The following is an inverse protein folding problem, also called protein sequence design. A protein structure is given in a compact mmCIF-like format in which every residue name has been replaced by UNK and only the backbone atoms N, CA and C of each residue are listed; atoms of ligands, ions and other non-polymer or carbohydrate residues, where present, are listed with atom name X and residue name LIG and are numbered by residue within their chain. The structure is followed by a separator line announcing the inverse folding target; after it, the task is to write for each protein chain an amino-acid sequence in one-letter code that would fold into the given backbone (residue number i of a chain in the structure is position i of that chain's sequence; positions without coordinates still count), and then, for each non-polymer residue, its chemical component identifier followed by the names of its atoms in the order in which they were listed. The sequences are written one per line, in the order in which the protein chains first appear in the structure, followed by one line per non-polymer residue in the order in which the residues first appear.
data_IF_981509609002
#
_entry.id   IF_981509609002
#
_cell.length_a   1.000
_cell.length_b   1.000
_cell.length_c   1.000
_cell.angle_alpha   90.00
_cell.angle_beta   90.00
_cell.angle_gamma   90.00
#
_symmetry.space_group_name_H-M   'P 1'
#
loop_
_entity.id
_entity.type
_entity.pdbx_description
1 polymer ?
#
# COMPACT_ATOMS: atom_id res chain seq x y z
N UNK A 1 -12.23 5.36 -1.50
CA UNK A 1 -11.60 5.38 -3.41
C UNK A 1 -12.48 4.32 -4.17
N UNK A 2 -12.72 3.27 -3.99
CA UNK A 2 -12.77 2.38 -4.94
C UNK A 2 -14.65 2.40 -4.86
N UNK A 3 -15.08 2.50 -3.76
CA UNK A 3 -16.41 2.36 -4.07
C UNK A 3 -17.28 4.07 -4.22
N UNK A 4 -16.71 4.76 -3.89
CA UNK A 4 -17.19 6.22 -3.79
C UNK A 4 -16.80 7.13 -5.51
N UNK A 5 -15.61 6.54 -5.89
CA UNK A 5 -15.01 6.83 -7.35
C UNK A 5 -16.30 6.53 -8.23
N UNK A 6 -16.27 5.24 -8.49
CA UNK A 6 -17.65 4.75 -9.80
C UNK A 6 -18.75 5.23 -9.53
N UNK A 7 -19.60 5.19 -7.86
CA UNK A 7 -20.88 6.02 -7.67
C UNK A 7 -20.61 7.53 -7.97
N UNK A 8 -19.78 8.41 -7.81
CA UNK A 8 -20.09 9.62 -7.91
C UNK A 8 -19.55 9.82 -9.86
N UNK A 9 -19.09 8.98 -10.37
CA UNK A 9 -19.07 9.20 -11.47
C UNK A 9 -19.80 8.76 -12.51
N UNK A 10 -21.01 7.31 -11.91
CA UNK A 10 -21.69 7.09 -12.61
C UNK A 10 -21.22 5.86 -13.02
N UNK A 11 -20.35 5.18 -12.88
CA UNK A 11 -19.75 4.31 -13.19
C UNK A 11 -19.95 2.95 -13.23
N UNK A 12 -20.12 1.63 -13.40
CA UNK A 12 -20.46 0.42 -12.75
C UNK A 12 -19.16 -0.08 -12.58
N UNK A 13 -17.75 0.05 -12.76
CA UNK A 13 -16.74 -0.38 -12.22
C UNK A 13 -15.66 0.53 -12.58
N UNK A 14 -14.14 0.40 -11.81
CA UNK A 14 -13.00 1.03 -12.07
C UNK A 14 -12.33 0.49 -13.63
N UNK A 15 -11.90 1.37 -14.59
CA UNK A 15 -10.95 1.30 -15.45
C UNK A 15 -10.21 0.02 -15.35
N UNK A 16 -9.99 -0.45 -14.58
CA UNK A 16 -8.64 -1.37 -14.44
C UNK A 16 -9.14 -1.72 -12.86
N UNK A 17 -9.99 -2.92 -12.94
CA UNK A 17 -10.61 -3.97 -11.94
C UNK A 17 -9.42 -5.03 -11.65
N UNK A 18 -8.75 -5.72 -12.34
CA UNK A 18 -7.66 -6.81 -12.12
C UNK A 18 -6.88 -5.84 -10.94
N UNK A 19 -6.40 -5.01 -11.52
CA UNK A 19 -5.38 -4.04 -11.26
C UNK A 19 -5.54 -3.19 -9.67
N UNK A 20 -7.01 -3.10 -9.10
CA UNK A 20 -7.63 -2.96 -8.12
C UNK A 20 -7.58 -4.21 -6.98
N UNK A 21 -7.85 -5.40 -8.04
CA UNK A 21 -7.82 -6.73 -6.88
C UNK A 21 -6.67 -6.96 -6.52
N UNK A 22 -5.24 -6.87 -7.27
CA UNK A 22 -3.70 -6.95 -7.10
C UNK A 22 -3.89 -5.64 -5.96
N UNK A 23 -4.00 -4.90 -5.74
CA UNK A 23 -3.65 -3.68 -4.69
C UNK A 23 -4.65 -4.20 -3.76
N UNK A 24 -5.70 -4.44 -3.52
CA UNK A 24 -6.13 -4.94 -2.12
C UNK A 24 -5.60 -6.00 -2.28
N UNK A 25 -5.06 -7.24 -2.45
CA UNK A 25 -4.26 -8.58 -2.39
C UNK A 25 -3.29 -8.17 -1.62
N UNK A 26 -2.13 -7.43 -2.21
CA UNK A 26 -1.09 -6.61 -1.70
C UNK A 26 -0.97 -6.45 -0.37
N UNK A 27 -2.21 -5.82 0.27
CA UNK A 27 -2.31 -5.70 1.71
C UNK A 27 -2.26 -6.21 2.18
N UNK A 28 -2.62 -7.66 2.20
CA UNK A 28 -3.12 -8.97 3.09
C UNK A 28 -1.78 -9.51 3.38
N UNK A 29 -0.36 -9.70 2.75
CA UNK A 29 1.01 -10.18 2.99
C UNK A 29 1.47 -8.58 3.18
N UNK A 30 0.99 -7.32 2.99
CA UNK A 30 1.82 -6.28 4.18
C UNK A 30 1.55 -5.93 5.69
N UNK A 31 -0.28 -7.00 5.99
CA UNK A 31 -0.85 -6.72 7.22
C UNK A 31 0.27 -7.95 8.38
N UNK A 32 0.44 -8.97 7.21
CA UNK A 32 1.25 -10.36 8.09
C UNK A 32 2.64 -9.64 8.50
N UNK A 33 2.99 -8.97 7.13
CA UNK A 33 4.64 -8.71 7.69
C UNK A 33 4.36 -7.95 9.00
N UNK A 34 3.24 -7.01 8.65
CA UNK A 34 4.07 -5.98 9.95
C UNK A 34 3.59 -6.37 11.20
N UNK A 35 2.35 -7.32 11.45
CA UNK A 35 2.07 -8.57 12.62
C UNK A 35 3.43 -9.15 13.01
N UNK A 36 3.93 -9.91 12.32
CA UNK A 36 5.37 -10.47 12.24
C UNK A 36 6.39 -9.60 13.09
N UNK A 37 6.21 -8.44 12.10
CA UNK A 37 7.29 -7.33 13.12
C UNK A 37 7.07 -7.00 14.03
N UNK A 38 6.02 -6.89 14.85
CA UNK A 38 5.41 -6.85 15.95
C UNK A 38 5.69 -7.84 17.05
N UNK A 39 6.08 -9.11 16.47
CA UNK A 39 6.43 -9.86 17.42
C UNK A 39 7.89 -10.49 17.81
N UNK A 40 8.74 -10.20 16.13
CA UNK A 40 10.20 -10.18 16.33
C UNK A 40 10.72 -8.75 17.35
N UNK A 41 9.86 -7.82 17.61
CA UNK A 41 10.32 -6.84 18.11
C UNK A 41 11.77 -5.95 17.86
N UNK A 42 12.21 -4.50 18.32
CA UNK A 42 13.18 -3.98 18.23
C UNK A 42 12.39 -3.10 16.80
N UNK A 43 11.06 -2.81 16.68
CA UNK A 43 10.33 -2.38 15.73
C UNK A 43 10.16 -0.83 16.20
N UNK A 44 10.38 0.06 17.30
CA UNK A 44 10.31 1.01 18.18
C UNK A 44 11.25 2.25 17.36
N UNK A 45 11.35 2.35 16.22
CA UNK A 45 12.27 3.41 15.50
C UNK A 45 11.64 4.48 15.48
N UNK A 46 10.35 4.30 15.51
CA UNK A 46 9.06 5.77 15.01
C UNK A 46 9.03 5.40 13.35
N UNK A 47 7.95 6.02 13.08
CA UNK A 47 7.86 5.86 11.53
C UNK A 47 8.39 6.43 10.39
N UNK A 48 9.48 7.30 10.67
CA UNK A 48 10.65 8.07 9.81
C UNK A 48 11.62 6.98 9.76
N UNK A 49 11.98 5.89 10.45
CA UNK A 49 13.19 4.81 10.03
C UNK A 49 14.54 6.18 9.84
N UNK A 50 14.69 6.79 10.46
CA UNK A 50 15.67 7.60 10.91
C UNK A 50 16.80 6.74 10.77
N UNK A 51 17.79 7.28 10.21
CA UNK A 51 19.56 6.38 10.66
C UNK A 51 20.00 6.99 11.55
N UNK A 52 20.74 6.75 12.52
CA UNK A 52 21.48 5.37 12.37
C UNK A 52 20.71 4.24 13.55
N UNK A 53 19.72 4.83 13.95
CA UNK A 53 18.62 4.48 14.74
C UNK A 53 18.29 2.91 14.02
N UNK A 54 17.91 3.13 13.18
CA UNK A 54 17.52 2.14 12.24
C UNK A 54 18.38 1.36 11.51
N UNK A 55 19.63 1.45 11.64
CA UNK A 55 20.56 0.94 10.82
C UNK A 55 20.99 -0.60 12.36
N UNK A 56 21.44 -1.69 11.75
CA UNK A 56 21.62 -2.64 12.41
C UNK A 56 22.29 -2.83 13.80
N UNK A 57 23.18 -1.96 14.30
CA UNK A 57 23.95 -1.42 15.18
C UNK A 57 23.18 -0.98 16.16
N UNK A 58 21.47 -0.67 16.19
CA UNK A 58 20.77 -0.02 16.76
C UNK A 58 19.17 -0.99 17.24
N UNK A 59 18.96 -1.53 15.55
CA UNK A 59 18.03 -2.38 16.14
C UNK A 59 18.84 -3.82 14.73
N UNK A 60 19.02 -4.18 15.76
CA UNK A 60 19.53 -5.95 15.32
C UNK A 60 19.00 -7.22 15.45
N UNK A 61 17.36 -6.76 15.11
CA UNK A 61 16.51 -7.56 15.30
C UNK A 61 15.92 -7.29 13.56
N UNK A 62 15.39 -8.85 13.39
CA UNK A 62 14.59 -9.08 12.26
C UNK A 62 13.09 -8.60 11.87
N UNK A 63 12.62 -7.77 13.07
CA UNK A 63 11.24 -6.99 13.25
C UNK A 63 11.77 -6.03 12.43
N UNK A 64 12.49 -5.25 12.32
CA UNK A 64 12.52 -4.06 11.35
C UNK A 64 12.76 -4.53 10.10
N UNK A 65 13.42 -5.14 9.70
CA UNK A 65 12.89 -6.05 7.67
C UNK A 65 11.94 -6.25 7.81
N UNK A 66 11.30 -7.02 8.76
CA UNK A 66 9.53 -7.46 8.22
C UNK A 66 8.84 -5.93 8.17
N UNK A 67 8.87 -5.27 8.81
CA UNK A 67 8.23 -3.91 8.91
C UNK A 67 8.59 -3.01 7.51
N UNK A 68 9.98 -2.83 7.26
CA UNK A 68 10.37 -2.49 5.76
C UNK A 68 10.02 -3.12 4.82
N UNK A 69 9.88 -4.20 4.26
CA UNK A 69 9.19 -4.91 3.82
C UNK A 69 7.68 -5.26 3.81
N UNK A 70 6.91 -4.51 5.11
CA UNK A 70 5.19 -4.67 4.87
C UNK A 70 4.91 -2.92 4.19
N UNK A 71 5.83 -2.25 4.81
CA UNK A 71 5.57 -0.65 4.35
C UNK A 71 5.82 -0.82 2.53
N UNK A 72 7.18 -1.20 2.49
CA UNK A 72 7.16 -1.60 0.68
C UNK A 72 5.68 -2.38 -0.38
N UNK A 73 5.30 -3.19 0.42
CA UNK A 73 4.41 -3.97 -0.09
C UNK A 73 3.02 -3.07 0.10
N UNK A 74 2.75 -2.30 0.81
CA UNK A 74 1.56 -1.26 1.22
C UNK A 74 1.79 -0.37 0.45
N UNK A 75 3.23 0.56 0.10
CA UNK A 75 3.44 1.08 -0.83
C UNK A 75 3.42 0.85 -2.28
N UNK A 76 3.33 -0.30 -2.85
CA UNK A 76 3.34 -0.47 -4.00
C UNK A 76 1.87 -1.07 -4.37
N UNK A 77 1.54 -1.41 -3.17
CA UNK A 77 -0.72 -0.89 -2.86
C UNK A 77 -1.01 0.41 -3.51
N UNK A 78 -0.64 0.79 -2.72
CA UNK A 78 -1.07 2.55 -2.98
C UNK A 78 -0.68 3.04 -4.11
N UNK A 79 0.14 2.84 -4.99
CA UNK A 79 0.95 3.46 -6.42
C UNK A 79 -0.37 2.39 -7.32
N UNK A 80 -0.54 1.48 -7.23
CA UNK A 80 -1.57 0.59 -7.75
C UNK A 80 -2.75 1.35 -8.11
N UNK A 81 -3.32 1.64 -6.78
CA UNK A 81 -4.61 1.98 -6.71
C UNK A 81 -4.59 3.17 -6.86
N UNK A 82 -3.93 4.29 -6.91
CA UNK A 82 -3.63 5.74 -7.52
C UNK A 82 -3.30 5.85 -8.77
N UNK A 83 -2.88 4.61 -9.56
CA UNK A 83 -2.77 4.73 -11.17
C UNK A 83 -4.40 4.12 -11.30
N UNK A 84 -5.15 3.24 -10.77
CA UNK A 84 -6.30 3.38 -11.49
C UNK A 84 -6.92 4.10 -11.09
N UNK A 85 -7.35 4.52 -10.01
CA UNK A 85 -8.43 6.38 -9.88
C UNK A 85 -7.77 7.22 -10.70
N UNK A 86 -6.44 7.46 -10.74
CA UNK A 86 -6.48 8.64 -12.21
C UNK A 86 -6.72 8.34 -13.99
N UNK A 87 -6.61 6.80 -14.07
CA UNK A 87 -6.74 6.42 -15.06
C UNK A 87 -8.52 6.38 -15.19
N UNK A 88 -9.46 5.84 -14.29
CA UNK A 88 -10.69 6.08 -14.29
C UNK A 88 -11.24 7.57 -14.49
N UNK A 89 -11.13 8.56 -13.58
CA UNK A 89 -11.46 9.66 -13.57
C UNK A 89 -10.68 10.45 -14.84
N UNK A 90 -9.87 10.11 -15.75
CA UNK A 90 -9.79 10.61 -16.90
C UNK A 90 -9.90 10.06 -17.99
N UNK A 91 -10.48 9.11 -18.13
CA UNK A 91 -11.52 8.24 -19.00
C UNK A 91 -12.73 8.74 -19.23
N UNK A 92 -13.14 8.97 -18.32
CA UNK A 92 -14.49 9.71 -17.68
C UNK A 92 -14.60 11.27 -18.47
N UNK A 93 -13.74 12.21 -17.66
CA UNK A 93 -13.13 13.40 -18.52
C UNK A 93 -12.92 13.72 -19.99
N UNK A 94 -12.34 12.58 -20.57
CA UNK A 94 -11.71 12.89 -22.06
C UNK A 94 -12.35 11.95 -22.93
N UNK A 95 -13.12 10.70 -22.15
CA UNK A 95 -14.20 9.77 -23.49
C UNK A 95 -15.08 10.17 -23.13
N UNK A 96 -15.80 10.32 -22.32
CA UNK A 96 -17.12 10.45 -21.82
C UNK A 96 -17.83 8.99 -21.70
N UNK A 97 -17.13 8.21 -21.39
CA UNK A 97 -17.31 6.80 -20.72
C UNK A 97 -17.32 7.18 -19.60
#
# INVERSE_FOLDING_TARGET
GNFLIPLLLSLPDLCLPRLNALSAWLLLPSGVSLIISLFLGNTGLGWTFYPPLSGVTFSSGHGTDFLMFSLHMAGVSSILSSINFICTIHSVVYYGV
#
